data_IF_208300571720
#
_entry.id   IF_208300571720
#
_cell.length_a   1.000
_cell.length_b   1.000
_cell.length_c   1.000
_cell.angle_alpha   90.00
_cell.angle_beta   90.00
_cell.angle_gamma   90.00
#
_symmetry.space_group_name_H-M   'P 1'
#
loop_
_entity.id
_entity.type
_entity.pdbx_description
1 polymer ?
#
# COMPACT_ATOMS: atom_id res chain seq x y z
N UNK A 1 -61.52 -4.10 -45.30
CA UNK A 1 -61.66 -5.39 -44.60
C UNK A 1 -60.28 -5.54 -43.78
N UNK A 2 -60.35 -4.81 -42.40
CA UNK A 2 -59.74 -5.64 -41.37
C UNK A 2 -59.23 -6.62 -41.11
N UNK A 3 -58.16 -6.79 -40.64
CA UNK A 3 -58.20 -7.08 -38.91
C UNK A 3 -57.35 -6.43 -37.97
N UNK A 4 -57.80 -5.97 -36.90
CA UNK A 4 -56.84 -5.55 -35.88
C UNK A 4 -56.46 -6.58 -34.34
N UNK A 5 -55.35 -6.28 -33.87
CA UNK A 5 -54.79 -7.05 -32.77
C UNK A 5 -54.15 -8.19 -33.25
N UNK A 6 -52.89 -8.24 -32.16
CA UNK A 6 -52.85 -8.01 -30.56
C UNK A 6 -50.99 -7.75 -30.40
N UNK A 7 -50.98 -6.86 -29.49
CA UNK A 7 -49.56 -6.49 -28.67
C UNK A 7 -49.04 -7.52 -27.97
N UNK A 8 -47.71 -7.89 -28.20
CA UNK A 8 -47.06 -8.81 -26.27
C UNK A 8 -45.55 -8.53 -26.75
N UNK A 9 -45.08 -7.52 -25.83
CA UNK A 9 -43.90 -7.66 -24.75
C UNK A 9 -42.63 -7.89 -25.17
N UNK A 10 -42.00 -6.57 -26.21
CA UNK A 10 -40.61 -7.00 -26.16
C UNK A 10 -40.17 -6.39 -24.59
N UNK A 11 -39.84 -7.71 -24.13
CA UNK A 11 -39.07 -7.55 -23.05
C UNK A 11 -37.71 -6.97 -22.74
N UNK A 12 -37.27 -6.13 -22.55
CA UNK A 12 -35.79 -5.76 -22.36
C UNK A 12 -34.96 -6.81 -22.21
N UNK A 13 -34.11 -7.51 -23.06
CA UNK A 13 -32.92 -8.26 -22.71
C UNK A 13 -31.62 -6.75 -22.84
N UNK A 14 -31.63 -6.30 -21.98
CA UNK A 14 -30.10 -5.87 -21.45
C UNK A 14 -29.87 -5.67 -19.72
N UNK A 15 -28.84 -5.69 -19.56
CA UNK A 15 -28.20 -5.81 -18.28
C UNK A 15 -27.99 -7.47 -17.45
N UNK A 16 -27.39 -8.01 -18.49
CA UNK A 16 -27.09 -9.78 -17.36
C UNK A 16 -25.47 -9.11 -17.58
N UNK A 17 -24.67 -8.37 -17.37
CA UNK A 17 -23.22 -7.89 -16.97
C UNK A 17 -23.06 -8.32 -16.09
N UNK A 18 -23.10 -10.02 -15.45
CA UNK A 18 -22.18 -10.40 -14.25
C UNK A 18 -22.07 -9.66 -13.60
N UNK A 19 -23.28 -9.31 -12.56
CA UNK A 19 -23.02 -9.11 -11.07
C UNK A 19 -22.11 -10.07 -10.41
N UNK A 20 -22.32 -11.57 -10.28
CA UNK A 20 -21.78 -12.32 -10.16
C UNK A 20 -19.90 -12.52 -9.91
N UNK A 21 -19.54 -12.02 -11.45
CA UNK A 21 -18.23 -11.84 -11.90
C UNK A 21 -17.47 -10.31 -10.71
N UNK A 22 -18.49 -9.38 -11.14
CA UNK A 22 -18.05 -8.07 -10.55
C UNK A 22 -18.03 -8.27 -9.00
N UNK A 23 -19.39 -9.20 -8.09
CA UNK A 23 -18.95 -9.32 -6.58
C UNK A 23 -17.84 -10.04 -6.50
N UNK A 24 -17.75 -11.26 -7.20
CA UNK A 24 -16.49 -12.19 -7.04
C UNK A 24 -15.01 -11.24 -7.21
N UNK A 25 -15.12 -10.45 -7.80
CA UNK A 25 -13.52 -9.79 -7.75
C UNK A 25 -13.75 -8.52 -6.83
N UNK A 26 -14.71 -8.32 -6.06
CA UNK A 26 -14.86 -7.16 -5.09
C UNK A 26 -14.26 -7.69 -3.87
N UNK A 27 -14.52 -9.57 -4.03
CA UNK A 27 -14.22 -10.23 -2.63
C UNK A 27 -12.19 -10.01 -2.58
N UNK A 28 -12.46 -10.30 -3.43
CA UNK A 28 -10.61 -10.52 -3.21
C UNK A 28 -9.44 -9.25 -3.25
N UNK A 29 -8.82 -9.21 -2.51
CA UNK A 29 -7.74 -7.74 -3.09
C UNK A 29 -7.07 -7.93 -4.30
N UNK A 30 -6.60 -9.20 -4.77
CA UNK A 30 -6.00 -8.73 -6.01
C UNK A 30 -6.84 -10.12 -7.05
N UNK A 31 -6.59 -9.92 -8.38
CA UNK A 31 -6.87 -10.72 -9.32
C UNK A 31 -6.36 -12.22 -9.14
N UNK A 32 -5.09 -12.56 -9.39
CA UNK A 32 -4.57 -13.68 -8.62
C UNK A 32 -5.37 -14.20 -7.38
N UNK A 33 -5.48 -13.34 -6.40
CA UNK A 33 -6.23 -14.31 -5.47
C UNK A 33 -7.40 -14.87 -6.03
N UNK A 34 -8.19 -14.15 -6.45
CA UNK A 34 -9.71 -14.67 -7.45
C UNK A 34 -9.03 -16.00 -7.96
N UNK A 35 -8.07 -16.01 -8.78
CA UNK A 35 -7.44 -16.89 -9.87
C UNK A 35 -7.35 -18.46 -8.97
N UNK A 36 -6.71 -17.86 -8.16
CA UNK A 36 -6.12 -19.18 -7.23
C UNK A 36 -7.70 -19.66 -6.17
N UNK A 37 -8.14 -18.89 -5.51
CA UNK A 37 -9.10 -19.53 -4.96
C UNK A 37 -10.37 -20.42 -5.75
N UNK A 38 -10.19 -19.63 -7.36
CA UNK A 38 -11.17 -19.89 -8.08
C UNK A 38 -10.91 -22.12 -8.37
N UNK A 39 -9.09 -21.47 -8.71
CA UNK A 39 -8.41 -23.22 -9.09
C UNK A 39 -8.66 -23.83 -7.90
N UNK A 40 -9.00 -23.29 -6.42
CA UNK A 40 -8.80 -24.11 -5.22
C UNK A 40 -10.03 -25.10 -5.39
N UNK A 41 -11.71 -24.33 -5.90
CA UNK A 41 -12.97 -24.82 -5.66
C UNK A 41 -13.10 -24.26 -4.45
N UNK A 42 -12.63 -22.92 -4.07
CA UNK A 42 -12.72 -22.67 -2.36
C UNK A 42 -13.21 -21.24 -2.77
N UNK A 43 -13.54 -20.63 -4.10
CA UNK A 43 -14.32 -18.93 -4.37
C UNK A 43 -15.14 -18.94 -3.40
N UNK A 44 -16.51 -19.75 -3.16
CA UNK A 44 -17.93 -19.43 -2.84
C UNK A 44 -17.63 -19.39 -1.13
N UNK A 45 -16.94 -20.48 -0.57
CA UNK A 45 -16.71 -20.28 0.67
C UNK A 45 -15.69 -19.42 1.33
N UNK A 46 -14.31 -18.89 0.57
CA UNK A 46 -14.09 -17.87 0.90
C UNK A 46 -14.16 -16.23 0.39
N UNK A 47 -15.12 -15.99 -0.39
CA UNK A 47 -15.93 -15.23 -0.60
C UNK A 47 -16.99 -14.59 0.81
N UNK A 48 -17.56 -15.83 1.96
CA UNK A 48 -18.20 -15.48 2.58
C UNK A 48 -17.70 -15.46 4.26
N UNK A 49 -16.09 -15.50 4.03
CA UNK A 49 -15.75 -16.20 5.61
C UNK A 49 -15.76 -14.16 5.84
N UNK A 50 -15.74 -14.15 7.41
CA UNK A 50 -15.59 -12.96 8.48
C UNK A 50 -14.37 -13.06 7.97
N UNK A 51 -14.00 -11.12 8.54
CA UNK A 51 -12.48 -10.77 8.89
C UNK A 51 -11.86 -11.65 10.11
N UNK A 52 -10.77 -12.17 9.89
CA UNK A 52 -9.82 -13.00 10.25
C UNK A 52 -8.81 -13.94 9.39
N UNK A 53 -7.97 -14.70 10.41
CA UNK A 53 -7.29 -15.97 9.83
C UNK A 53 -7.37 -17.40 10.30
N UNK A 54 -7.45 -18.26 9.49
CA UNK A 54 -7.81 -19.28 8.73
C UNK A 54 -6.57 -19.88 8.26
N UNK A 55 -5.80 -21.15 9.29
CA UNK A 55 -4.77 -21.70 9.42
C UNK A 55 -4.78 -22.90 9.25
N UNK A 56 -6.04 -23.73 9.26
CA UNK A 56 -6.22 -25.08 9.62
C UNK A 56 -7.73 -25.48 9.34
N UNK A 57 -8.24 -25.09 8.90
CA UNK A 57 -9.59 -25.54 8.64
C UNK A 57 -9.86 -25.33 7.11
N UNK A 58 -8.65 -25.49 6.10
CA UNK A 58 -8.15 -25.59 4.55
C UNK A 58 -6.92 -26.29 4.56
N UNK A 59 -7.06 -26.99 3.09
CA UNK A 59 -6.24 -27.95 2.77
C UNK A 59 -6.15 -28.04 1.21
N UNK A 60 -5.20 -28.04 0.66
CA UNK A 60 -4.96 -28.90 -0.85
C UNK A 60 -3.77 -29.60 -0.57
N UNK A 61 -3.93 -30.40 -1.20
CA UNK A 61 -3.27 -32.11 -1.72
C UNK A 61 -2.75 -32.25 -0.43
N UNK A 62 -3.65 -32.14 0.75
CA UNK A 62 -3.56 -32.80 2.03
C UNK A 62 -2.47 -31.66 3.37
N UNK A 63 -1.83 -30.32 2.38
CA UNK A 63 -1.01 -29.45 3.09
C UNK A 63 -2.03 -28.36 3.70
N UNK A 64 -2.01 -27.66 4.73
CA UNK A 64 -2.45 -26.94 5.19
C UNK A 64 -2.59 -25.22 4.14
N UNK A 65 -3.81 -24.60 4.75
CA UNK A 65 -3.51 -23.33 3.86
C UNK A 65 -3.85 -22.28 4.70
N UNK A 66 -2.57 -21.23 4.39
CA UNK A 66 -3.20 -20.47 5.37
C UNK A 66 -3.91 -18.72 4.24
N UNK A 67 -5.03 -18.60 4.96
CA UNK A 67 -6.46 -17.52 4.31
C UNK A 67 -6.17 -16.49 5.44
N UNK A 68 -6.41 -15.06 4.70
CA UNK A 68 -6.81 -13.87 5.79
C UNK A 68 -8.01 -13.17 4.95
N UNK A 69 -8.89 -12.46 5.54
CA UNK A 69 -9.97 -12.23 5.35
C UNK A 69 -9.54 -10.49 6.18
N UNK A 70 -9.99 -9.79 5.09
CA UNK A 70 -9.54 -8.25 5.99
C UNK A 70 -10.28 -7.06 5.27
N UNK A 71 -11.18 -6.28 6.11
CA UNK A 71 -12.14 -5.45 5.35
C UNK A 71 -13.27 -5.80 4.55
N UNK A 72 -13.41 -7.22 5.08
CA UNK A 72 -14.10 -8.10 3.98
C UNK A 72 -14.03 -8.81 2.60
N UNK A 73 -13.08 -8.84 2.16
CA UNK A 73 -11.94 -9.15 1.49
C UNK A 73 -11.02 -10.28 1.51
N UNK A 74 -11.00 -11.60 0.87
CA UNK A 74 -9.83 -12.31 1.03
C UNK A 74 -8.40 -11.01 0.47
N UNK A 75 -7.52 -10.78 1.26
CA UNK A 75 -6.40 -10.36 2.06
C UNK A 75 -5.18 -11.37 1.11
N UNK A 76 -5.05 -12.45 1.47
CA UNK A 76 -3.80 -13.55 1.03
C UNK A 76 -4.94 -14.99 0.74
N UNK A 77 -4.05 -15.55 0.60
CA UNK A 77 -4.63 -17.14 0.27
C UNK A 77 -2.92 -17.96 0.04
N UNK A 78 -2.48 -19.00 0.57
CA UNK A 78 -1.05 -19.44 0.63
C UNK A 78 -1.09 -20.69 1.50
N UNK A 79 0.12 -21.48 1.12
CA UNK A 79 0.38 -22.33 2.19
C UNK A 79 0.51 -22.20 3.49
N UNK A 80 0.49 -22.93 4.55
CA UNK A 80 0.91 -22.17 5.84
C UNK A 80 2.21 -23.21 6.34
N UNK A 81 3.05 -21.42 5.63
CA UNK A 81 4.44 -21.89 5.87
C UNK A 81 4.93 -20.91 7.41
N UNK A 82 4.46 -20.27 7.88
CA UNK A 82 4.46 -19.45 8.94
C UNK A 82 3.64 -19.19 10.09
N UNK A 83 3.91 -19.63 11.38
CA UNK A 83 3.08 -19.91 12.70
C UNK A 83 2.43 -18.51 12.81
N UNK A 84 1.94 -18.61 14.12
CA UNK A 84 1.32 -17.11 14.58
C UNK A 84 1.94 -16.33 14.87
N UNK A 85 3.12 -17.40 16.05
CA UNK A 85 4.12 -16.50 17.09
C UNK A 85 5.11 -15.59 15.93
N UNK A 86 5.63 -16.77 14.77
CA UNK A 86 6.45 -16.12 13.67
C UNK A 86 5.75 -15.01 13.30
N UNK A 87 4.69 -15.02 12.81
CA UNK A 87 4.17 -13.52 12.28
C UNK A 87 3.69 -12.52 13.14
N UNK A 88 3.94 -12.51 14.41
CA UNK A 88 3.57 -11.47 15.41
C UNK A 88 4.84 -11.08 15.40
N UNK A 89 6.15 -11.50 15.93
CA UNK A 89 7.10 -11.24 15.71
C UNK A 89 8.28 -10.72 14.39
N UNK A 90 7.36 -10.55 13.53
CA UNK A 90 7.46 -10.18 11.89
C UNK A 90 6.85 -9.00 11.56
N UNK A 91 7.50 -7.84 11.50
CA UNK A 91 6.46 -6.29 11.36
C UNK A 91 6.09 -6.31 9.45
N UNK A 92 6.40 -7.03 8.67
CA UNK A 92 6.16 -6.97 6.85
C UNK A 92 5.55 -7.62 6.61
N UNK A 93 4.03 -8.21 6.73
CA UNK A 93 3.27 -9.04 6.67
C UNK A 93 2.98 -9.34 5.16
N UNK A 94 3.67 -8.62 3.79
CA UNK A 94 3.89 -8.76 2.47
C UNK A 94 5.23 -10.18 2.50
N UNK A 95 5.95 -9.91 3.08
CA UNK A 95 6.85 -11.36 3.06
C UNK A 95 6.27 -12.50 2.97
N UNK A 96 5.97 -12.87 4.26
CA UNK A 96 5.43 -14.10 4.61
C UNK A 96 4.27 -14.26 3.79
N UNK A 97 3.47 -13.40 3.32
CA UNK A 97 1.96 -13.84 2.95
C UNK A 97 2.75 -13.69 1.27
N UNK A 98 3.51 -12.69 0.27
CA UNK A 98 4.45 -13.37 -0.47
C UNK A 98 4.73 -15.40 -0.89
N UNK A 99 5.61 -15.81 0.13
CA UNK A 99 6.38 -16.81 -0.10
C UNK A 99 4.73 -17.80 0.19
N UNK A 100 3.89 -17.67 0.74
CA UNK A 100 2.93 -19.12 1.02
C UNK A 100 1.94 -18.74 -0.05
N UNK A 101 1.82 -17.61 -0.76
CA UNK A 101 0.98 -17.35 -1.80
C UNK A 101 1.84 -18.13 -2.80
N UNK A 102 3.19 -17.67 -3.12
CA UNK A 102 3.93 -17.79 -4.42
C UNK A 102 4.04 -19.51 -4.11
N UNK A 103 4.73 -19.98 -3.20
CA UNK A 103 4.74 -21.53 -3.17
C UNK A 103 2.87 -22.63 -3.59
N UNK A 104 2.21 -21.98 -3.47
CA UNK A 104 1.08 -22.32 -3.50
C UNK A 104 0.34 -22.47 -4.79
N UNK A 105 1.04 -20.99 -5.63
CA UNK A 105 0.46 -20.53 -6.91
C UNK A 105 1.48 -21.40 -7.79
N UNK A 106 2.56 -22.07 -7.33
CA UNK A 106 3.08 -22.56 -8.02
C UNK A 106 2.40 -24.48 -8.27
N UNK A 107 1.94 -24.55 -7.22
CA UNK A 107 1.47 -26.21 -6.70
C UNK A 107 -0.63 -26.10 -7.58
N UNK A 108 -0.79 -24.83 -8.10
CA UNK A 108 -1.87 -24.74 -8.81
C UNK A 108 -1.97 -25.38 -9.69
N UNK A 109 -3.27 -25.71 -10.59
CA UNK A 109 -3.38 -25.28 -12.16
C UNK A 109 -3.79 -24.24 -12.77
N UNK A 110 -2.53 -22.91 -12.51
CA UNK A 110 -3.26 -21.91 -12.97
C UNK A 110 -2.27 -21.82 -14.11
N UNK A 111 -3.37 -21.09 -15.29
CA UNK A 111 -2.57 -20.67 -16.57
C UNK A 111 -1.06 -20.37 -16.72
N UNK A 112 0.09 -20.92 -17.28
CA UNK A 112 0.89 -20.35 -17.22
C UNK A 112 1.36 -19.89 -18.73
N UNK A 113 2.42 -18.86 -18.72
CA UNK A 113 3.34 -18.77 -19.98
C UNK A 113 4.58 -19.42 -19.63
N UNK A 114 4.73 -19.91 -18.87
CA UNK A 114 6.21 -19.92 -18.54
C UNK A 114 6.63 -21.04 -17.33
N UNK A 115 7.52 -21.75 -17.40
CA UNK A 115 8.40 -22.91 -16.48
C UNK A 115 8.30 -22.44 -15.07
N UNK A 116 8.58 -22.72 -13.91
CA UNK A 116 8.62 -22.45 -13.11
C UNK A 116 9.86 -22.02 -12.65
N UNK A 117 10.93 -22.56 -13.47
CA UNK A 117 12.27 -22.32 -13.28
C UNK A 117 12.31 -20.42 -14.00
N UNK A 118 11.77 -20.18 -14.92
CA UNK A 118 11.81 -19.31 -16.12
C UNK A 118 11.05 -18.32 -15.37
N UNK A 119 9.87 -18.70 -14.16
CA UNK A 119 9.46 -17.71 -13.83
C UNK A 119 10.17 -16.94 -12.29
N UNK A 120 10.82 -17.99 -11.35
CA UNK A 120 11.57 -17.75 -10.95
C UNK A 120 12.61 -16.95 -10.98
N UNK A 121 13.62 -17.55 -11.91
CA UNK A 121 14.52 -16.30 -12.65
C UNK A 121 14.10 -14.99 -13.30
N UNK A 122 13.26 -15.02 -13.53
CA UNK A 122 12.44 -13.61 -14.18
C UNK A 122 12.10 -13.02 -12.96
N UNK A 123 11.31 -13.29 -11.92
CA UNK A 123 11.04 -12.72 -10.66
C UNK A 123 12.53 -12.32 -9.86
N UNK A 124 13.61 -12.80 -9.87
CA UNK A 124 15.30 -12.98 -9.25
C UNK A 124 14.81 -13.53 -8.09
N UNK A 125 14.10 -14.52 -7.91
CA UNK A 125 14.17 -15.07 -6.36
C UNK A 125 15.09 -16.49 -6.86
N UNK A 126 16.08 -16.13 -5.58
CA UNK A 126 17.14 -17.15 -5.49
C UNK A 126 17.40 -17.76 -4.35
N UNK A 127 17.36 -19.76 -4.51
CA UNK A 127 17.55 -20.15 -3.39
C UNK A 127 19.24 -20.26 -3.10
N UNK A 128 19.39 -19.63 -1.59
CA UNK A 128 20.97 -20.11 -0.95
C UNK A 128 21.29 -21.15 -0.63
N UNK A 129 20.06 -21.80 -0.45
CA UNK A 129 19.80 -23.23 0.56
C UNK A 129 18.67 -24.32 0.17
N UNK A 130 18.91 -25.06 -0.17
CA UNK A 130 18.39 -25.85 -0.78
C UNK A 130 17.56 -25.33 -1.96
N UNK A 131 15.95 -26.02 -2.32
CA UNK A 131 15.15 -25.71 -3.41
C UNK A 131 14.08 -25.58 -3.33
N UNK A 132 12.78 -24.78 -3.89
CA UNK A 132 11.69 -24.98 -4.14
C UNK A 132 10.87 -26.16 -4.21
N UNK A 133 11.64 -27.16 -4.07
CA UNK A 133 11.28 -28.60 -3.48
C UNK A 133 11.24 -28.83 -2.15
N UNK A 134 12.28 -28.25 -1.30
CA UNK A 134 12.73 -28.22 -0.12
C UNK A 134 11.26 -27.18 0.97
N UNK A 135 11.49 -25.84 0.18
CA UNK A 135 10.20 -25.28 0.99
C UNK A 135 9.31 -25.68 1.14
N UNK A 136 8.72 -26.41 -0.10
CA UNK A 136 7.86 -27.01 -0.18
C UNK A 136 7.47 -28.38 0.88
N UNK A 137 8.34 -29.01 1.29
CA UNK A 137 8.89 -29.42 2.29
C UNK A 137 8.07 -29.42 3.48
N UNK A 138 8.41 -27.91 4.17
CA UNK A 138 8.41 -27.55 5.15
C UNK A 138 6.78 -27.04 5.31
N UNK A 139 5.80 -26.98 4.36
CA UNK A 139 4.77 -26.59 4.39
C UNK A 139 3.70 -27.44 5.78
N UNK A 140 3.41 -26.56 6.75
CA UNK A 140 2.60 -26.90 8.31
C UNK A 140 3.85 -27.52 8.98
N UNK A 141 4.91 -27.34 8.82
CA UNK A 141 6.28 -27.39 10.08
C UNK A 141 6.14 -25.76 10.93
N UNK A 142 5.46 -25.98 11.55
CA UNK A 142 5.42 -24.73 12.74
C UNK A 142 6.89 -25.04 13.72
N UNK A 143 7.19 -25.86 14.02
CA UNK A 143 8.63 -26.40 14.77
C UNK A 143 9.78 -25.43 14.24
N UNK A 144 9.96 -25.07 13.10
CA UNK A 144 11.48 -24.21 12.54
C UNK A 144 11.43 -22.98 13.10
N UNK A 145 12.82 -22.64 13.29
CA UNK A 145 12.96 -21.36 13.58
C UNK A 145 13.04 -20.61 12.38
N UNK A 146 13.16 -18.92 12.52
CA UNK A 146 12.87 -18.50 11.04
C UNK A 146 13.61 -17.11 11.45
N UNK A 147 14.67 -16.72 10.67
CA UNK A 147 15.34 -15.11 10.23
C UNK A 147 14.91 -14.54 8.91
N UNK A 148 14.51 -13.28 9.26
CA UNK A 148 14.31 -12.39 8.23
C UNK A 148 15.37 -11.48 8.37
N UNK A 149 15.89 -11.18 7.09
CA UNK A 149 17.12 -9.77 6.82
C UNK A 149 17.03 -9.29 5.47
N UNK A 150 16.23 -7.86 6.04
CA UNK A 150 16.35 -6.71 5.07
C UNK A 150 17.98 -6.52 4.46
N UNK A 151 17.77 -6.93 3.53
CA UNK A 151 19.47 -6.46 2.44
C UNK A 151 19.07 -5.54 1.87
N UNK A 152 19.83 -4.40 2.61
CA UNK A 152 20.13 -3.03 2.12
C UNK A 152 18.67 -2.34 1.29
N UNK A 153 17.49 -2.55 2.08
CA UNK A 153 16.09 -2.07 1.24
C UNK A 153 15.90 -2.18 0.29
N UNK A 154 16.69 -3.32 -0.61
CA UNK A 154 16.34 -4.05 -2.22
C UNK A 154 15.70 -5.57 -2.10
N UNK A 155 16.17 -6.16 -0.86
CA UNK A 155 15.97 -7.33 -0.89
C UNK A 155 15.81 -7.90 0.29
N UNK A 156 14.28 -8.99 0.70
CA UNK A 156 14.70 -10.05 1.71
C UNK A 156 15.40 -10.95 1.68
N UNK A 157 16.28 -11.69 2.68
CA UNK A 157 16.79 -12.92 2.99
C UNK A 157 15.53 -13.61 3.91
N UNK A 158 15.10 -15.33 3.65
CA UNK A 158 14.26 -15.76 4.47
C UNK A 158 14.99 -16.60 4.40
N UNK A 159 15.06 -17.58 5.57
CA UNK A 159 16.03 -18.61 6.92
C UNK A 159 15.49 -19.58 7.77
N UNK A 160 14.91 -21.06 7.24
CA UNK A 160 14.57 -21.69 7.91
C UNK A 160 15.38 -22.60 8.75
N UNK A 161 15.69 -22.95 10.07
CA UNK A 161 16.54 -23.80 11.23
C UNK A 161 15.78 -25.08 11.35
N UNK A 162 16.16 -26.17 11.36
CA UNK A 162 15.99 -26.98 12.46
C UNK A 162 16.92 -26.79 13.64
N UNK A 163 16.87 -26.57 14.86
CA UNK A 163 17.83 -26.34 15.61
C UNK A 163 18.91 -25.42 15.19
N UNK A 164 19.96 -26.08 15.28
CA UNK A 164 21.75 -24.63 14.63
C UNK A 164 20.97 -24.89 13.01
N UNK A 165 20.48 -25.86 12.29
CA UNK A 165 20.81 -26.20 11.32
C UNK A 165 19.97 -25.65 9.97
N UNK A 166 20.72 -25.08 9.08
CA UNK A 166 19.58 -24.01 8.19
C UNK A 166 19.34 -25.20 7.00
N UNK A 167 17.79 -25.08 6.89
CA UNK A 167 17.43 -26.25 6.15
C UNK A 167 17.02 -25.53 4.86
N UNK A 168 16.50 -24.27 4.75
CA UNK A 168 16.36 -23.67 3.81
C UNK A 168 16.58 -22.00 3.54
N UNK A 169 16.91 -21.16 2.39
CA UNK A 169 16.79 -19.85 2.97
C UNK A 169 17.10 -19.65 1.18
N UNK A 170 15.86 -18.45 0.89
CA UNK A 170 15.39 -17.48 0.03
C UNK A 170 15.60 -16.11 -0.03
N UNK A 171 16.51 -15.61 -0.90
CA UNK A 171 16.29 -14.20 -1.09
C UNK A 171 15.89 -14.00 -2.11
N UNK A 172 14.83 -12.44 -2.65
CA UNK A 172 13.87 -11.76 -3.63
C UNK A 172 14.03 -10.38 -3.02
N UNK A 173 13.76 -9.70 -4.27
CA UNK A 173 13.61 -8.68 -4.03
C UNK A 173 12.23 -7.64 -3.69
N UNK A 174 12.59 -6.24 -2.85
CA UNK A 174 11.74 -5.91 -2.40
C UNK A 174 11.15 -5.33 -3.38
N UNK A 175 9.42 -6.01 -3.90
CA UNK A 175 9.18 -5.31 -4.90
C UNK A 175 7.38 -5.67 -4.63
N UNK A 176 6.72 -4.07 -4.67
CA UNK A 176 5.20 -4.37 -4.41
C UNK A 176 4.29 -5.48 -5.32
N UNK A 177 4.68 -5.54 -6.68
CA UNK A 177 4.06 -6.15 -7.43
C UNK A 177 4.53 -7.79 -6.87
N UNK A 178 5.91 -7.96 -6.97
CA UNK A 178 6.22 -9.33 -6.52
C UNK A 178 5.25 -9.90 -5.14
N UNK A 179 5.71 -8.63 -4.23
CA UNK A 179 5.09 -9.09 -2.76
C UNK A 179 3.75 -8.79 -2.89
N UNK A 180 2.95 -8.97 -3.17
CA UNK A 180 1.53 -8.77 -3.74
C UNK A 180 0.90 -9.71 -4.75
N UNK A 181 1.83 -9.59 -5.62
CA UNK A 181 0.99 -11.04 -7.09
C UNK A 181 0.36 -10.05 -7.59
N UNK A 182 0.65 -8.93 -7.85
CA UNK A 182 0.19 -7.93 -8.49
C UNK A 182 0.82 -7.22 -10.03
N UNK A 183 0.34 -6.39 -10.85
CA UNK A 183 0.84 -5.71 -11.50
C UNK A 183 0.66 -4.16 -11.64
N UNK A 184 1.23 -3.15 -12.33
CA UNK A 184 0.89 -2.12 -12.35
C UNK A 184 -0.23 -1.39 -12.48
N UNK A 185 -0.78 -2.17 -13.83
CA UNK A 185 -2.44 -1.71 -14.05
C UNK A 185 -3.81 -2.40 -13.12
N UNK A 186 -2.88 -2.91 -12.04
CA UNK A 186 -4.24 -3.75 -11.51
C UNK A 186 -3.66 -2.66 -10.25
N UNK A 187 -3.02 -2.43 -9.78
CA UNK A 187 -2.21 -1.20 -8.56
C UNK A 187 -3.45 -0.42 -8.90
N UNK A 188 -3.29 0.85 -9.76
CA UNK A 188 -3.50 1.41 -10.44
C UNK A 188 -5.86 1.55 -10.68
N UNK A 189 -5.66 0.55 -11.03
CA UNK A 189 -7.39 0.10 -11.18
C UNK A 189 -7.76 0.03 -9.70
N UNK A 190 -7.31 -0.57 -8.79
CA UNK A 190 -7.73 -1.04 -7.51
C UNK A 190 -7.57 0.51 -6.80
N UNK A 191 -6.27 1.12 -6.63
CA UNK A 191 -5.82 2.38 -5.33
C UNK A 191 -7.26 3.67 -5.09
N UNK A 192 -7.73 3.80 -6.49
CA UNK A 192 -8.77 4.85 -5.96
C UNK A 192 -10.19 3.97 -4.84
N UNK A 193 -10.30 2.62 -5.18
CA UNK A 193 -11.18 2.08 -4.23
C UNK A 193 -10.54 1.76 -3.27
N UNK A 194 -9.44 1.10 -2.98
CA UNK A 194 -8.59 0.90 -1.71
C UNK A 194 -9.03 2.38 -0.89
N UNK A 195 -8.56 3.93 -1.45
CA UNK A 195 -8.47 4.70 -0.64
C UNK A 195 -9.94 5.26 -0.13
N UNK A 196 -10.59 5.15 -0.55
CA UNK A 196 -12.38 5.52 -0.68
C UNK A 196 -12.76 4.62 0.27
N UNK A 197 -12.36 3.54 0.57
CA UNK A 197 -13.13 2.22 1.50
C UNK A 197 -12.00 2.70 2.90
N UNK A 198 -11.05 3.25 2.69
CA UNK A 198 -10.04 2.98 3.91
C UNK A 198 -10.42 3.88 5.14
N UNK A 199 -10.55 3.15 6.38
CA UNK A 199 -11.18 3.83 7.60
C UNK A 199 -9.75 4.92 7.93
N UNK A 200 -10.56 6.02 8.40
CA UNK A 200 -9.71 7.10 8.98
C UNK A 200 -8.35 6.53 9.68
N UNK A 201 -7.38 7.17 9.85
CA UNK A 201 -6.54 6.68 11.40
C UNK A 201 -6.89 8.08 12.11
N UNK A 202 -7.02 7.50 13.77
CA UNK A 202 -7.56 7.82 14.70
C UNK A 202 -5.96 8.85 14.67
N UNK A 203 -6.22 10.28 15.31
CA UNK A 203 -5.02 11.20 15.46
C UNK A 203 -4.09 10.83 16.64
N UNK A 204 -3.28 10.48 16.59
CA UNK A 204 -2.28 10.27 17.56
C UNK A 204 -1.82 11.52 18.34
N UNK A 205 -2.15 11.43 19.72
CA UNK A 205 -2.48 12.14 20.59
C UNK A 205 -1.07 12.23 21.49
N UNK A 206 -0.36 10.91 20.92
CA UNK A 206 1.45 11.10 21.78
C UNK A 206 2.05 12.49 21.27
N UNK A 207 1.93 13.00 22.76
CA UNK A 207 3.29 14.53 23.23
C UNK A 207 4.22 14.58 22.64
N UNK A 208 4.63 15.37 21.30
CA UNK A 208 6.36 15.34 21.08
C UNK A 208 7.28 15.62 22.51
N UNK A 209 8.18 15.24 22.23
CA UNK A 209 9.42 15.06 23.34
C UNK A 209 10.01 16.40 23.10
N UNK A 210 9.81 17.23 24.04
CA UNK A 210 10.82 18.54 23.87
C UNK A 210 12.24 18.31 23.72
N UNK A 211 13.04 17.40 24.28
CA UNK A 211 14.03 17.34 24.08
C UNK A 211 14.57 17.28 22.52
N UNK A 212 13.60 16.70 21.51
CA UNK A 212 14.29 16.58 19.98
C UNK A 212 13.65 17.83 19.12
N UNK A 213 13.16 18.88 20.44
CA UNK A 213 12.60 19.66 19.33
C UNK A 213 13.99 20.96 19.12
N UNK A 214 14.13 21.51 17.77
CA UNK A 214 15.13 22.59 17.62
C UNK A 214 14.17 23.73 17.82
N UNK A 215 15.35 24.95 18.71
CA UNK A 215 14.80 26.11 18.57
C UNK A 215 15.44 26.85 17.55
N UNK A 216 14.06 27.81 16.71
CA UNK A 216 14.36 28.32 15.52
C UNK A 216 14.91 29.76 15.95
N UNK A 217 15.23 30.97 15.28
CA UNK A 217 15.39 32.09 15.87
C UNK A 217 14.12 33.21 16.60
N UNK A 218 12.71 32.50 15.42
CA UNK A 218 11.88 32.85 15.74
C UNK A 218 11.20 32.97 17.28
N UNK A 219 10.49 33.50 18.22
CA UNK A 219 10.11 33.02 19.54
C UNK A 219 9.02 32.15 19.12
N UNK A 220 9.11 31.12 19.82
CA UNK A 220 7.55 29.96 19.87
C UNK A 220 7.48 29.22 18.73
N UNK A 221 8.41 28.86 18.14
CA UNK A 221 8.91 27.96 16.94
C UNK A 221 9.61 27.41 17.06
N UNK A 222 9.50 26.22 17.04
CA UNK A 222 10.39 24.84 17.07
C UNK A 222 10.52 23.87 15.51
N UNK A 223 11.06 22.93 15.44
CA UNK A 223 11.62 21.60 14.05
C UNK A 223 11.52 21.23 15.04
N UNK A 224 11.27 19.81 14.90
CA UNK A 224 11.59 18.60 14.61
C UNK A 224 12.38 18.11 13.36
N UNK A 225 13.55 17.63 13.53
CA UNK A 225 14.59 17.44 12.36
C UNK A 225 13.82 16.36 11.64
N UNK A 226 13.28 15.73 10.91
CA UNK A 226 13.59 14.18 9.88
C UNK A 226 14.84 14.18 9.46
N UNK A 227 14.12 12.39 8.40
CA UNK A 227 14.45 11.99 7.98
C UNK A 227 14.64 12.68 6.40
N UNK A 228 15.85 12.77 5.62
CA UNK A 228 15.51 13.31 4.01
C UNK A 228 15.57 12.18 3.07
N UNK A 229 14.47 12.30 1.93
CA UNK A 229 14.69 11.38 0.68
C UNK A 229 15.52 11.86 -0.57
N UNK A 230 16.07 11.19 -0.95
CA UNK A 230 16.75 11.60 -2.46
C UNK A 230 17.10 13.06 -2.61
N UNK A 231 17.22 14.15 -1.88
CA UNK A 231 17.56 15.27 -2.07
C UNK A 231 17.00 16.07 -0.69
N UNK A 232 17.85 16.86 -0.21
CA UNK A 232 17.65 17.41 0.78
C UNK A 232 16.31 18.25 1.75
N UNK A 233 15.93 18.76 0.40
CA UNK A 233 14.83 19.55 0.73
C UNK A 233 13.49 18.75 1.10
N UNK A 234 13.20 17.29 0.40
CA UNK A 234 12.44 16.04 0.30
C UNK A 234 12.51 15.71 1.91
N UNK A 235 11.51 15.87 2.97
CA UNK A 235 11.87 15.78 4.01
C UNK A 235 10.81 15.47 5.35
N UNK A 236 11.46 14.53 6.33
CA UNK A 236 9.74 14.52 7.19
C UNK A 236 9.73 15.74 8.60
N UNK A 237 10.47 16.39 8.05
CA UNK A 237 10.56 17.65 9.19
C UNK A 237 9.31 18.11 9.65
N UNK A 238 8.94 18.13 10.83
CA UNK A 238 7.74 18.99 11.58
C UNK A 238 8.01 19.59 12.13
N UNK A 239 6.65 20.73 11.91
CA UNK A 239 6.92 22.44 12.61
C UNK A 239 5.91 22.47 13.84
N UNK A 240 6.57 22.91 14.78
CA UNK A 240 5.65 23.14 15.88
C UNK A 240 6.04 24.43 16.59
N UNK A 241 4.75 25.03 17.12
CA UNK A 241 4.56 26.14 18.30
C UNK A 241 4.49 25.81 19.45
N UNK A 242 4.75 26.72 20.51
CA UNK A 242 4.48 26.55 21.73
C UNK A 242 3.39 27.76 22.12
N UNK A 243 2.38 26.77 22.53
CA UNK A 243 1.49 27.69 23.06
C UNK A 243 1.59 28.43 24.29
N UNK A 244 0.66 29.18 24.50
CA UNK A 244 0.61 29.96 25.86
C UNK A 244 0.63 29.40 27.71
N UNK A 245 -0.12 28.35 27.71
CA UNK A 245 0.09 26.86 28.40
C UNK A 245 1.35 26.58 28.07
N UNK A 246 2.02 26.59 27.81
CA UNK A 246 3.65 26.00 27.55
C UNK A 246 3.50 24.66 26.81
N UNK A 247 2.32 24.23 26.08
CA UNK A 247 2.32 23.03 25.21
C UNK A 247 3.57 23.29 23.86
N UNK A 248 3.56 22.32 23.10
CA UNK A 248 4.31 22.28 21.75
C UNK A 248 3.30 21.53 21.19
N UNK A 249 2.61 22.02 19.70
CA UNK A 249 1.58 21.75 19.17
C UNK A 249 1.98 21.95 17.82
N UNK A 250 1.23 20.86 17.01
CA UNK A 250 1.98 21.14 14.98
C UNK A 250 1.48 22.75 14.66
N UNK A 251 2.14 23.29 14.20
CA UNK A 251 2.21 24.63 13.62
C UNK A 251 1.24 24.24 12.48
N UNK A 252 0.33 25.56 12.53
CA UNK A 252 -0.85 25.86 11.40
C UNK A 252 -0.83 26.93 11.62
N UNK A 253 -0.64 27.67 11.08
CA UNK A 253 -0.73 29.48 11.03
C UNK A 253 -0.43 30.14 9.83
N UNK A 254 -0.98 31.29 9.59
CA UNK A 254 -0.77 32.56 8.26
C UNK A 254 0.52 32.64 8.07
N UNK A 255 1.57 32.72 9.22
CA UNK A 255 3.12 33.47 9.34
C UNK A 255 4.25 32.23 8.91
N UNK A 256 3.74 30.82 8.91
CA UNK A 256 4.67 29.80 7.91
C UNK A 256 3.68 29.27 7.37
N UNK A 257 3.08 29.40 6.38
CA UNK A 257 2.59 29.15 5.51
C UNK A 257 2.52 27.74 4.51
N UNK A 258 4.09 27.41 4.05
CA UNK A 258 5.37 26.36 3.81
C UNK A 258 4.98 25.25 4.49
N UNK A 259 5.29 25.46 6.01
CA UNK A 259 5.17 24.58 7.17
C UNK A 259 4.04 24.32 7.77
N UNK A 260 2.97 25.10 7.45
CA UNK A 260 1.66 24.42 7.86
C UNK A 260 1.24 23.69 7.13
N UNK A 261 1.62 23.57 6.07
CA UNK A 261 0.93 23.08 4.70
C UNK A 261 1.60 21.49 4.60
N UNK A 262 2.90 20.99 4.64
CA UNK A 262 3.70 20.13 5.14
C UNK A 262 3.41 19.79 6.47
N UNK A 263 3.34 20.10 7.35
CA UNK A 263 2.45 19.49 8.28
C UNK A 263 0.74 18.93 7.85
N UNK A 264 0.00 19.96 7.44
CA UNK A 264 -0.92 19.53 6.88
C UNK A 264 -0.81 17.98 5.86
N UNK A 265 -0.01 17.94 4.81
CA UNK A 265 -0.13 16.87 3.97
C UNK A 265 0.98 16.19 4.45
N UNK A 266 1.15 15.77 5.75
CA UNK A 266 2.54 14.48 6.03
C UNK A 266 1.95 14.28 7.33
N UNK A 267 0.49 14.71 8.30
CA UNK A 267 -0.27 14.23 9.08
C UNK A 267 -1.60 14.07 9.14
N UNK A 268 -2.10 13.08 10.34
CA UNK A 268 -3.43 13.05 10.68
C UNK A 268 -3.85 14.21 12.02
N UNK A 269 -2.79 14.62 12.65
CA UNK A 269 -2.93 15.38 14.28
C UNK A 269 -3.52 16.66 13.42
N UNK A 270 -3.75 16.93 12.31
CA UNK A 270 -4.42 18.42 12.31
C UNK A 270 -5.20 18.42 11.87
N UNK A 271 -6.52 18.58 12.77
CA UNK A 271 -8.41 18.37 11.95
C UNK A 271 -8.04 19.86 11.46
N UNK A 272 -9.19 19.14 10.19
CA UNK A 272 -9.71 20.52 8.85
C UNK A 272 -10.58 19.61 7.98
N UNK A 273 -11.16 20.67 6.79
CA UNK A 273 -12.15 20.30 5.99
C UNK A 273 -11.48 20.42 4.52
N UNK A 274 -10.68 20.45 4.91
CA UNK A 274 -9.90 20.24 3.12
C UNK A 274 -9.88 18.98 2.41
N UNK A 275 -10.32 19.54 0.82
CA UNK A 275 -10.67 18.47 0.08
C UNK A 275 -9.43 18.56 -0.79
N UNK A 276 -9.04 16.94 -1.36
CA UNK A 276 -8.23 16.56 -2.33
C UNK A 276 -8.66 16.70 -3.61
N UNK A 277 -8.34 17.01 -4.92
CA UNK A 277 -8.77 16.79 -6.05
C UNK A 277 -7.63 16.21 -6.72
N UNK A 278 -7.34 14.82 -7.15
CA UNK A 278 -6.40 13.98 -7.45
C UNK A 278 -6.60 13.85 -8.83
N UNK A 279 -5.71 13.57 -9.83
CA UNK A 279 -5.34 13.05 -11.16
C UNK A 279 -4.65 12.19 -11.00
N UNK A 280 -4.94 10.94 -11.20
CA UNK A 280 -4.38 9.84 -11.01
C UNK A 280 -3.89 9.35 -12.37
N UNK A 281 -2.07 9.50 -12.33
CA UNK A 281 -0.94 8.86 -13.45
C UNK A 281 -1.64 7.84 -13.95
N UNK A 282 -2.02 6.76 -14.61
CA UNK A 282 -1.93 5.42 -15.13
C UNK A 282 -1.13 4.96 -16.17
N UNK A 283 -0.63 3.60 -15.98
CA UNK A 283 0.77 3.57 -17.05
C UNK A 283 0.05 3.13 -18.73
N UNK A 284 -1.21 2.46 -18.49
CA UNK A 284 -1.83 2.24 -19.62
C UNK A 284 -3.06 2.02 -19.79
N UNK A 285 -3.43 3.05 -19.37
CA UNK A 285 -5.35 3.82 -19.24
C UNK A 285 -5.22 5.34 -19.39
N UNK A 286 -6.37 5.85 -19.66
CA UNK A 286 -6.65 6.88 -19.23
C UNK A 286 -6.39 7.39 -18.08
N UNK A 287 -5.91 9.11 -17.88
CA UNK A 287 -5.86 9.52 -16.31
C UNK A 287 -7.50 9.56 -15.35
N UNK A 288 -7.25 9.16 -14.49
CA UNK A 288 -8.65 9.25 -13.49
C UNK A 288 -8.46 10.44 -12.84
N UNK A 289 -9.54 10.55 -12.56
CA UNK A 289 -9.56 12.25 -11.53
C UNK A 289 -11.19 11.84 -10.61
N UNK A 290 -10.32 11.79 -9.04
CA UNK A 290 -11.23 12.01 -8.11
C UNK A 290 -11.51 12.77 -7.16
N UNK A 291 -12.30 13.20 -6.17
CA UNK A 291 -12.29 13.85 -4.91
C UNK A 291 -12.61 13.16 -3.43
N UNK A 292 -11.82 13.71 -2.91
CA UNK A 292 -12.25 13.35 -1.71
C UNK A 292 -11.48 14.24 -0.45
N UNK A 293 -11.70 13.77 1.15
CA UNK A 293 -11.36 14.92 2.41
C UNK A 293 -10.14 14.60 1.90
N UNK A 294 -9.27 15.38 2.60
CA UNK A 294 -7.61 15.63 2.58
C UNK A 294 -7.14 14.25 3.40
N UNK A 295 -7.98 14.37 4.98
CA UNK A 295 -7.60 13.30 6.28
C UNK A 295 -7.99 12.34 5.58
N UNK A 296 -8.80 11.77 4.57
CA UNK A 296 -9.06 10.37 4.27
C UNK A 296 -8.15 9.92 3.51
N UNK A 297 -7.37 10.39 2.42
CA UNK A 297 -6.28 10.42 1.24
C UNK A 297 -4.98 10.50 2.62
N UNK A 298 -4.75 10.95 3.22
CA UNK A 298 -3.62 10.84 4.05
C UNK A 298 -3.26 9.39 4.78
N UNK A 299 -4.48 9.38 5.48
CA UNK A 299 -4.92 8.39 6.10
C UNK A 299 -4.63 6.88 5.43
N UNK A 300 -4.68 6.42 4.48
CA UNK A 300 -5.09 5.48 3.34
C UNK A 300 -3.45 5.21 3.15
N UNK A 301 -2.38 6.21 3.22
CA UNK A 301 -0.74 6.23 2.84
C UNK A 301 -0.18 5.72 4.04
N UNK A 302 -0.21 6.56 5.22
CA UNK A 302 -0.44 6.38 6.33
C UNK A 302 -0.40 4.83 6.73
N UNK A 303 -1.74 4.21 6.53
CA UNK A 303 -1.97 2.66 6.97
C UNK A 303 -1.34 2.00 5.78
N UNK A 304 -0.74 2.08 4.55
CA UNK A 304 0.06 1.31 4.01
C UNK A 304 1.51 1.14 4.57
N UNK A 305 1.71 1.67 5.85
CA UNK A 305 3.19 1.96 6.47
C UNK A 305 4.02 3.25 5.45
N UNK A 306 3.52 3.89 4.67
CA UNK A 306 4.28 5.13 3.74
C UNK A 306 4.79 5.98 5.04
N UNK A 307 5.98 6.51 5.03
CA UNK A 307 6.52 7.52 5.44
C UNK A 307 6.63 8.81 4.62
N UNK A 308 5.64 10.07 5.24
CA UNK A 308 5.78 11.19 3.54
C UNK A 308 6.72 12.19 4.41
N UNK A 309 7.35 12.39 2.87
CA UNK A 309 8.26 13.67 2.64
C UNK A 309 8.04 14.16 1.63
N UNK A 310 7.78 15.36 2.33
CA UNK A 310 7.31 17.15 1.89
C UNK A 310 8.59 17.61 1.17
N UNK A 311 8.45 18.60 0.49
CA UNK A 311 9.50 19.77 -0.02
C UNK A 311 8.64 20.75 -1.12
N UNK A 312 9.53 21.75 -1.58
CA UNK A 312 8.69 22.85 -1.92
C UNK A 312 9.34 22.71 -2.91
N UNK A 313 8.29 22.73 -4.27
CA UNK A 313 9.13 22.98 -6.03
C UNK A 313 8.87 24.75 -5.87
N UNK A 314 8.24 25.67 -5.74
CA UNK A 314 7.38 26.81 -5.99
C UNK A 314 6.81 27.62 -5.31
N UNK A 315 6.89 28.89 -4.92
CA UNK A 315 6.11 29.62 -4.10
C UNK A 315 5.95 31.30 -4.27
N UNK A 316 4.79 31.33 -4.83
CA UNK A 316 4.67 32.43 -5.71
C UNK A 316 3.46 33.11 -5.75
N UNK A 317 3.61 34.78 -5.28
CA UNK A 317 2.65 34.95 -4.21
C UNK A 317 1.64 34.28 -3.17
N UNK A 318 0.84 33.81 -3.88
CA UNK A 318 -0.54 33.08 -2.68
C UNK A 318 -0.20 31.32 -2.66
N UNK A 319 0.09 30.86 -4.08
CA UNK A 319 0.43 29.83 -4.54
C UNK A 319 1.32 29.11 -4.46
N UNK A 320 1.52 27.69 -3.48
CA UNK A 320 2.55 26.56 -3.07
C UNK A 320 2.65 25.98 -4.07
N UNK A 321 3.68 25.08 -4.55
CA UNK A 321 3.33 24.29 -5.49
C UNK A 321 4.36 23.39 -4.98
N UNK A 322 4.33 22.03 -4.57
CA UNK A 322 4.72 21.16 -3.52
C UNK A 322 4.96 20.01 -4.18
N UNK A 323 6.01 19.04 -3.59
CA UNK A 323 6.03 18.04 -4.08
C UNK A 323 5.77 16.42 -2.36
N UNK A 324 4.99 15.94 -2.62
CA UNK A 324 4.55 14.77 -1.47
C UNK A 324 4.89 13.34 -1.84
N UNK A 325 6.08 12.85 -1.06
CA UNK A 325 6.37 11.35 -1.38
C UNK A 325 6.17 10.96 0.12
N UNK A 326 5.23 9.28 -0.89
CA UNK A 326 4.22 8.47 0.40
C UNK A 326 5.39 7.50 0.18
N UNK A 327 6.43 7.12 0.76
CA UNK A 327 7.67 5.89 0.79
C UNK A 327 7.30 5.13 1.38
N UNK A 328 7.39 3.43 0.78
CA UNK A 328 7.03 2.73 1.51
C UNK A 328 8.06 1.67 1.40
N UNK A 329 9.28 1.70 2.45
CA UNK A 329 10.64 0.91 2.60
C UNK A 329 10.77 -0.26 2.25
N UNK A 330 9.71 -0.85 3.21
CA UNK A 330 9.24 -2.26 3.38
C UNK A 330 8.82 -2.94 2.02
N UNK A 331 7.74 -2.10 1.56
CA UNK A 331 7.82 -2.54 0.25
C UNK A 331 8.20 -2.44 -1.07
N UNK A 332 9.08 -1.18 -1.35
CA UNK A 332 10.02 -0.95 -1.93
C UNK A 332 9.45 0.09 -3.16
N UNK A 333 8.55 0.74 -2.52
CA UNK A 333 8.06 1.84 -3.49
C UNK A 333 7.63 3.06 -2.94
N UNK A 334 7.15 4.18 -3.80
CA UNK A 334 6.88 5.34 -3.60
C UNK A 334 5.42 5.68 -4.13
N UNK A 335 4.67 6.52 -3.50
CA UNK A 335 3.52 7.09 -4.08
C UNK A 335 4.52 8.74 -4.33
N UNK A 336 4.09 8.96 -5.82
CA UNK A 336 4.81 10.45 -6.21
C UNK A 336 3.47 11.26 -6.67
N UNK A 337 3.44 12.77 -5.67
CA UNK A 337 2.63 13.47 -5.77
C UNK A 337 3.18 15.18 -5.73
N UNK A 338 3.11 15.82 -7.22
CA UNK A 338 2.90 17.00 -7.23
C UNK A 338 1.56 17.63 -6.96
N UNK A 339 1.56 18.38 -5.56
CA UNK A 339 0.43 19.05 -4.97
C UNK A 339 0.66 21.05 -5.10
N UNK A 340 -0.75 21.19 -5.15
CA UNK A 340 -1.09 22.35 -6.05
C UNK A 340 -2.13 23.20 -4.92
N UNK A 341 -1.61 24.01 -3.98
CA UNK A 341 -2.35 24.74 -2.52
C UNK A 341 -2.60 26.28 -2.77
N UNK A 342 -3.60 27.06 -2.82
CA UNK A 342 -3.69 28.43 -2.31
C UNK A 342 -3.12 28.68 -0.95
N UNK A 343 -2.42 29.02 -0.35
CA UNK A 343 -2.14 29.30 1.10
C UNK A 343 -2.97 29.90 2.14
N UNK A 344 -3.73 30.85 1.19
CA UNK A 344 -4.75 31.93 1.45
C UNK A 344 -6.29 31.55 2.00
N UNK A 345 -6.21 29.74 1.47
CA UNK A 345 -7.08 29.07 2.26
C UNK A 345 -6.79 28.24 3.48
N UNK A 346 -5.41 28.68 4.11
CA UNK A 346 -4.88 27.73 5.31
C UNK A 346 -5.84 28.56 6.64
N UNK A 347 -6.21 29.78 5.88
CA UNK A 347 -6.91 30.66 6.95
C UNK A 347 -8.27 29.81 7.73
N UNK A 348 -9.38 29.17 6.83
CA UNK A 348 -10.25 28.90 7.23
C UNK A 348 -10.25 26.96 8.01
N UNK A 349 -9.08 26.82 7.56
CA UNK A 349 -8.78 25.33 7.85
C UNK A 349 -9.82 24.40 6.68
N UNK A 350 -9.77 24.78 6.09
CA UNK A 350 -10.86 24.03 4.84
C UNK A 350 -10.81 24.70 3.22
N UNK A 351 -10.62 24.02 2.36
CA UNK A 351 -10.06 24.74 0.98
C UNK A 351 -10.14 23.04 -0.07
N UNK A 352 -9.49 23.37 -0.82
CA UNK A 352 -9.44 22.38 -1.88
C UNK A 352 -8.04 22.66 -2.37
N UNK A 353 -7.21 21.42 -2.05
CA UNK A 353 -5.68 21.06 -2.70
C UNK A 353 -6.28 20.19 -4.10
N UNK A 354 -4.83 20.73 -5.19
CA UNK A 354 -5.23 19.82 -6.33
C UNK A 354 -3.68 19.13 -6.25
N UNK A 355 -3.91 17.77 -7.07
CA UNK A 355 -2.53 16.52 -6.58
C UNK A 355 -2.67 16.17 -8.37
N UNK A 356 -1.16 15.73 -9.07
CA UNK A 356 -0.95 14.76 -9.77
C UNK A 356 -0.53 13.51 -9.02
N UNK A 357 -1.17 12.17 -8.91
CA UNK A 357 -0.62 11.11 -8.43
C UNK A 357 0.21 10.21 -9.30
N UNK A 358 1.31 9.82 -8.90
CA UNK A 358 2.07 8.64 -9.59
C UNK A 358 2.25 7.67 -8.89
N UNK A 359 1.18 6.47 -8.80
CA UNK A 359 1.12 5.35 -8.16
C UNK A 359 2.74 4.62 -7.86
N UNK A 360 2.55 3.99 -6.85
CA UNK A 360 3.33 2.34 -7.08
C UNK A 360 5.01 2.56 -7.53
N UNK A 361 5.57 4.01 -7.63
CA UNK A 361 6.75 4.06 -8.40
C UNK A 361 8.05 3.13 -7.75
N UNK A 362 8.42 2.18 -8.16
CA UNK A 362 9.77 1.55 -7.45
C UNK A 362 10.61 2.51 -6.95
N UNK A 363 11.42 2.21 -5.67
CA UNK A 363 12.04 3.25 -4.98
C UNK A 363 13.49 3.23 -5.97
N UNK A 364 13.62 2.33 -6.60
CA UNK A 364 15.12 2.18 -7.43
C UNK A 364 14.89 3.14 -8.93
N UNK A 365 13.71 3.47 -9.34
CA UNK A 365 13.52 3.88 -10.56
C UNK A 365 13.56 5.73 -9.97
N UNK A 366 13.26 6.08 -8.65
CA UNK A 366 12.51 7.33 -8.12
C UNK A 366 13.86 8.35 -8.79
N UNK A 367 15.40 8.12 -8.90
CA UNK A 367 16.34 8.96 -8.88
C UNK A 367 16.52 9.32 -10.46
N UNK A 368 15.41 8.63 -11.38
CA UNK A 368 15.37 9.09 -12.60
C UNK A 368 14.33 10.10 -12.54
N UNK A 369 13.41 10.19 -12.33
CA UNK A 369 12.00 11.19 -12.40
C UNK A 369 13.03 12.20 -11.70
N UNK A 370 13.89 12.77 -10.82
CA UNK A 370 14.25 13.81 -10.66
C UNK A 370 15.18 14.59 -11.46
N UNK A 371 15.10 13.78 -12.53
CA UNK A 371 16.36 14.03 -13.27
C UNK A 371 15.92 14.55 -14.89
N UNK A 372 14.45 14.46 -14.46
CA UNK A 372 13.68 14.51 -16.14
C UNK A 372 13.28 16.12 -15.92
N UNK A 373 12.82 16.52 -15.03
CA UNK A 373 13.10 18.37 -14.70
C UNK A 373 14.01 18.49 -14.92
N UNK A 374 15.37 19.08 -15.60
CA UNK A 374 16.44 20.00 -15.99
C UNK A 374 16.19 20.10 -17.21
N UNK A 375 15.20 19.67 -18.17
CA UNK A 375 15.90 19.66 -19.53
C UNK A 375 14.56 20.53 -19.90
#
# INVERSE_FOLDING_TARGET
MKTIFYSLFMVFALSGVNTMSLIAQNSYQTDLLADMATSLKLADQLSTLKDGRYNTELFYKKRPLSVTVDGGRVSHIGYLLFSEEQRQLLQVPAVYNFLERYVLSIDLPLKREKSVEKQLAEDNINFTVGEMSDLRKQVGDTTLNLTIENLSDRRYKVSWHRGDKLTCSVDFPISYDLLHGTEMVENERRIVSAIKRAPLLPADTAKVNPKFLVKTWQPNYFVLPGDTCYTAELSTTRYYEKSDDGKYQLLFNRKHPLESLANLLTTVNLKNDFRINVRLKKYDAPDENFEMPLLQFISYFLRQGCTPYFGVISFEGTLAVCELLMRNANEGYCHVMKVTCDVEQLLDKKGNITARLTSYVPTFKIKNLFKEDEN
#
